data_IF_456240195335
#
_entry.id   IF_456240195335
#
_cell.length_a   1.000
_cell.length_b   1.000
_cell.length_c   1.000
_cell.angle_alpha   90.00
_cell.angle_beta   90.00
_cell.angle_gamma   90.00
#
_symmetry.space_group_name_H-M   'P 1'
#
loop_
_entity.id
_entity.type
_entity.pdbx_description
1 polymer ?
#
# COMPACT_ATOMS: atom_id res chain seq x y z
N UNK A 1 11.63 -3.33 17.32
CA UNK A 1 11.47 -4.08 16.32
C UNK A 1 9.84 -4.07 15.52
N UNK A 2 9.78 -4.22 14.08
CA UNK A 2 9.15 -3.99 13.51
C UNK A 2 8.07 -5.34 13.40
N UNK A 3 6.85 -5.12 13.49
CA UNK A 3 5.99 -6.34 13.03
C UNK A 3 4.79 -6.12 11.83
N UNK A 4 4.84 -7.06 10.74
CA UNK A 4 4.21 -6.46 9.47
C UNK A 4 2.52 -7.36 9.53
N UNK A 5 1.37 -6.38 9.81
CA UNK A 5 0.42 -7.28 9.65
C UNK A 5 -0.20 -7.08 8.13
N UNK A 6 -0.09 -7.99 7.39
CA UNK A 6 -0.65 -8.14 5.66
C UNK A 6 -1.87 -8.96 5.29
N UNK A 7 -2.79 -8.50 4.94
CA UNK A 7 -4.09 -8.96 4.37
C UNK A 7 -4.39 -8.72 2.63
N UNK A 8 -5.04 -9.55 2.51
CA UNK A 8 -5.29 -9.47 0.73
C UNK A 8 -6.95 -10.40 0.96
N UNK A 9 -7.68 -9.40 0.47
CA UNK A 9 -9.04 -9.67 0.20
C UNK A 9 -9.65 -9.17 -1.18
N UNK A 10 -10.55 -9.73 -1.79
CA UNK A 10 -11.44 -9.21 -3.30
C UNK A 10 -12.34 -8.61 -2.70
N UNK A 11 -12.97 -7.23 -3.45
CA UNK A 11 -13.94 -7.01 -3.17
C UNK A 11 -14.51 -6.45 -4.71
N UNK A 12 -15.21 -6.85 -5.45
CA UNK A 12 -15.96 -6.50 -6.44
C UNK A 12 -15.02 -6.12 -7.96
N UNK A 13 -14.07 -7.30 -7.18
CA UNK A 13 -13.10 -7.27 -8.98
C UNK A 13 -11.84 -6.75 -8.27
N UNK A 14 -12.01 -6.09 -7.16
CA UNK A 14 -10.89 -5.21 -6.41
C UNK A 14 -9.98 -5.88 -5.52
N UNK A 15 -8.97 -5.75 -5.29
CA UNK A 15 -7.90 -6.63 -4.23
C UNK A 15 -7.58 -5.51 -3.34
N UNK A 16 -8.05 -5.87 -1.98
CA UNK A 16 -7.35 -4.54 -1.41
C UNK A 16 -6.63 -5.63 -0.41
N UNK A 17 -5.38 -4.78 -0.28
CA UNK A 17 -4.02 -5.23 0.66
C UNK A 17 -4.10 -4.39 1.60
N UNK A 18 -4.50 -5.27 2.79
CA UNK A 18 -4.46 -4.67 4.00
C UNK A 18 -2.98 -4.36 4.55
N UNK A 19 -2.41 -3.02 4.53
CA UNK A 19 -1.09 -2.76 4.88
C UNK A 19 -0.78 -2.32 6.48
N UNK A 20 -0.56 -3.10 7.46
CA UNK A 20 -0.62 -2.68 8.45
C UNK A 20 0.69 -3.02 9.40
N UNK A 21 0.63 -2.46 11.18
CA UNK A 21 2.13 -2.75 11.47
C UNK A 21 2.69 -1.78 11.67
N UNK A 22 4.01 -1.67 11.91
CA UNK A 22 5.56 -1.49 12.05
C UNK A 22 6.48 -1.49 10.93
N UNK A 23 6.31 -0.72 9.35
CA UNK A 23 7.28 -1.45 8.54
C UNK A 23 8.50 -0.31 8.48
N UNK A 24 9.55 -1.30 9.00
CA UNK A 24 10.88 -0.73 9.46
C UNK A 24 12.05 -1.22 8.44
N UNK A 25 13.37 -0.94 8.71
CA UNK A 25 13.77 -1.81 7.27
C UNK A 25 14.03 -2.73 7.75
N UNK A 26 13.71 -3.45 8.41
CA UNK A 26 14.25 -4.97 8.78
C UNK A 26 13.20 -5.72 8.77
N UNK A 27 11.78 -5.25 8.59
CA UNK A 27 10.72 -5.63 8.02
C UNK A 27 10.09 -5.83 6.53
N UNK A 28 10.55 -4.46 5.88
CA UNK A 28 10.90 -4.32 4.45
C UNK A 28 11.31 -5.38 3.54
N UNK A 29 11.90 -5.95 3.79
CA UNK A 29 12.30 -7.45 2.78
C UNK A 29 11.05 -8.45 2.73
N UNK A 30 10.42 -8.37 4.30
CA UNK A 30 9.34 -8.82 4.17
C UNK A 30 7.64 -9.01 3.38
N UNK A 31 7.51 -7.33 3.74
CA UNK A 31 7.06 -6.71 3.07
C UNK A 31 6.55 -6.67 1.79
N UNK A 32 8.09 -6.70 1.15
CA UNK A 32 8.19 -6.52 -0.21
C UNK A 32 7.79 -8.30 -1.05
N UNK A 33 8.19 -9.30 0.18
CA UNK A 33 7.38 -10.89 -0.64
C UNK A 33 6.27 -10.83 -0.88
N UNK A 34 5.68 -10.20 0.37
CA UNK A 34 4.42 -10.19 0.52
C UNK A 34 3.29 -9.33 -0.53
N UNK A 35 4.23 -8.53 -0.81
CA UNK A 35 3.39 -7.35 -1.90
C UNK A 35 3.51 -8.32 -3.11
N UNK A 36 4.89 -8.62 -3.47
CA UNK A 36 5.49 -9.34 -4.61
C UNK A 36 4.08 -10.31 -5.38
N UNK A 37 3.78 -11.07 -3.91
CA UNK A 37 2.73 -12.46 -4.26
C UNK A 37 2.02 -12.20 -4.49
N UNK A 38 1.15 -11.30 -3.48
CA UNK A 38 -0.14 -10.45 -3.82
C UNK A 38 -0.63 -9.50 -4.62
N UNK A 39 0.31 -9.41 -5.73
CA UNK A 39 -0.20 -8.32 -7.24
C UNK A 39 0.44 -9.26 -8.33
N UNK A 40 1.00 -10.39 -8.07
CA UNK A 40 1.46 -11.55 -9.28
C UNK A 40 0.53 -11.35 -10.77
N UNK A 41 -0.58 -11.64 -10.32
CA UNK A 41 -1.67 -11.59 -11.30
C UNK A 41 -1.89 -9.95 -11.94
N UNK A 42 -1.85 -9.28 -11.80
CA UNK A 42 -1.94 -7.63 -12.08
C UNK A 42 -3.42 -7.29 -11.51
N UNK A 43 -3.69 -5.92 -11.99
CA UNK A 43 -5.29 -6.41 -11.41
C UNK A 43 -5.42 -4.45 -10.62
N UNK A 44 -6.61 -4.50 -10.25
CA UNK A 44 -7.25 -3.02 -9.37
C UNK A 44 -6.44 -3.45 -8.30
N UNK A 45 -5.74 -2.93 -7.71
CA UNK A 45 -5.19 -2.70 -6.11
C UNK A 45 -5.50 -2.03 -4.90
N UNK A 46 -6.26 -1.65 -4.01
CA UNK A 46 -6.21 -0.44 -3.14
C UNK A 46 -5.24 -1.00 -1.79
N UNK A 47 -4.53 -0.39 -0.76
CA UNK A 47 -3.75 -0.40 -0.16
C UNK A 47 -4.59 0.25 0.81
N UNK A 48 -4.91 -0.80 1.78
CA UNK A 48 -6.16 -0.16 3.52
C UNK A 48 -4.45 0.16 4.39
N UNK A 49 -4.93 1.02 4.96
CA UNK A 49 -3.55 1.85 5.71
C UNK A 49 -4.61 2.48 6.98
N UNK A 50 -5.52 1.48 7.04
CA UNK A 50 -6.45 1.49 8.33
C UNK A 50 -5.56 1.21 9.42
N UNK A 51 -4.53 0.46 9.72
CA UNK A 51 -3.91 -0.69 10.89
C UNK A 51 -2.14 -0.22 10.34
N UNK A 52 -1.83 0.60 9.85
CA UNK A 52 -0.95 1.00 9.68
C UNK A 52 -0.17 1.91 10.84
N UNK A 53 0.35 1.69 11.45
CA UNK A 53 1.29 1.97 12.55
C UNK A 53 2.47 3.02 12.31
N UNK A 54 3.68 2.56 11.71
CA UNK A 54 4.84 3.34 11.28
C UNK A 54 5.26 2.84 10.36
N UNK A 55 6.07 3.34 9.25
CA UNK A 55 6.44 3.11 8.04
C UNK A 55 7.55 3.80 7.70
N UNK A 56 8.91 3.38 7.08
CA UNK A 56 9.91 4.00 7.18
C UNK A 56 10.12 4.21 5.60
N UNK A 57 11.52 5.31 5.26
CA UNK A 57 11.88 5.07 3.94
C UNK A 57 11.71 3.36 2.97
N UNK A 58 12.29 2.85 3.66
CA UNK A 58 12.57 1.26 2.90
C UNK A 58 11.15 0.99 2.73
N UNK A 59 10.16 1.19 3.64
CA UNK A 59 8.91 0.56 3.47
C UNK A 59 8.17 1.64 2.19
N UNK A 60 8.29 2.59 2.08
CA UNK A 60 8.38 3.42 1.17
C UNK A 60 8.32 2.87 0.07
N UNK A 61 9.27 3.09 0.15
CA UNK A 61 10.30 2.42 -1.33
C UNK A 61 9.56 0.67 -1.86
N UNK A 62 9.50 0.52 -1.21
CA UNK A 62 8.40 -0.91 -1.30
C UNK A 62 7.10 -0.62 -2.02
N UNK A 63 6.19 0.28 -1.53
CA UNK A 63 4.76 0.60 -2.13
C UNK A 63 5.48 1.59 -3.45
N UNK A 64 6.35 2.53 -3.80
CA UNK A 64 6.83 2.97 -5.15
C UNK A 64 7.18 1.89 -5.67
N UNK A 65 7.82 0.82 -5.43
CA UNK A 65 8.06 -0.36 -6.29
C UNK A 65 6.48 -0.91 -6.78
N UNK A 66 6.25 -1.36 -6.26
CA UNK A 66 4.84 -2.08 -6.59
C UNK A 66 3.61 -1.34 -7.44
N UNK A 67 3.34 -0.26 -7.17
CA UNK A 67 2.72 0.93 -7.86
C UNK A 67 3.19 0.98 -9.12
N UNK A 68 4.94 0.61 -9.53
CA UNK A 68 5.50 1.13 -10.95
C UNK A 68 4.98 -0.71 -11.32
N UNK A 69 5.26 -1.71 -10.80
CA UNK A 69 5.31 -3.01 -11.36
C UNK A 69 3.93 -3.62 -11.42
N UNK A 70 3.03 -2.32 -10.70
CA UNK A 70 1.47 -3.04 -11.37
C UNK A 70 0.78 -2.13 -12.69
N UNK A 71 1.35 -0.73 -12.19
CA UNK A 71 0.97 -0.06 -13.86
C UNK A 71 1.90 -0.69 -15.19
N UNK A 72 3.38 -1.02 -14.86
CA UNK A 72 3.59 -1.66 -15.83
C UNK A 72 2.73 -2.84 -16.46
N UNK A 73 2.15 -3.55 -15.65
CA UNK A 73 1.12 -4.54 -16.00
C UNK A 73 0.02 -4.11 -16.82
N UNK A 74 -0.47 -2.77 -16.26
CA UNK A 74 -1.57 -2.62 -17.15
C UNK A 74 -2.61 -2.14 -16.10
N UNK A 75 -2.34 -2.13 -14.72
CA UNK A 75 -3.24 -2.61 -13.62
C UNK A 75 -3.19 -1.03 -12.85
N UNK A 76 -3.94 -1.22 -11.70
CA UNK A 76 -3.95 0.23 -11.03
C UNK A 76 -3.73 -0.14 -9.33
N UNK A 77 -2.82 1.00 -8.60
CA UNK A 77 -2.83 1.07 -7.42
C UNK A 77 -2.53 2.36 -6.43
N UNK A 78 -3.76 2.00 -5.52
CA UNK A 78 -4.09 3.68 -4.94
C UNK A 78 -4.00 2.56 -3.97
N UNK A 79 -3.94 4.17 -2.63
CA UNK A 79 -3.87 4.02 -1.11
C UNK A 79 -4.84 4.63 -0.77
N UNK A 80 -5.20 4.10 0.89
CA UNK A 80 -6.79 4.59 1.40
C UNK A 80 -6.66 4.30 3.26
N UNK A 81 -7.19 5.12 3.54
CA UNK A 81 -7.45 5.35 5.55
C UNK A 81 -6.10 5.23 5.57
N UNK A 82 -5.05 6.25 5.02
CA UNK A 82 -4.17 6.90 5.67
C UNK A 82 -4.26 7.97 6.84
N UNK A 83 -3.65 7.58 8.07
CA UNK A 83 -3.65 8.04 9.22
C UNK A 83 -3.01 9.65 9.06
N UNK A 84 -3.47 10.18 9.96
CA UNK A 84 -2.77 11.78 9.87
C UNK A 84 -1.09 11.77 9.78
N UNK A 85 -1.18 11.17 10.97
CA UNK A 85 0.10 10.79 11.49
C UNK A 85 1.04 10.49 10.02
N UNK A 86 0.82 9.11 9.53
CA UNK A 86 1.23 8.55 8.45
C UNK A 86 1.43 9.08 7.56
N UNK A 87 0.18 9.89 6.71
CA UNK A 87 0.22 11.08 6.06
C UNK A 87 1.44 11.86 5.63
N UNK A 88 1.47 12.34 7.06
CA UNK A 88 2.78 13.21 7.40
C UNK A 88 4.20 12.45 6.69
N UNK A 89 4.31 11.19 6.64
CA UNK A 89 5.57 10.65 6.35
C UNK A 89 5.18 10.72 5.25
N UNK A 90 4.21 10.24 4.36
CA UNK A 90 3.70 10.24 2.86
C UNK A 90 4.26 11.59 1.80
N UNK A 91 3.73 12.72 2.86
CA UNK A 91 3.91 13.99 1.94
C UNK A 91 5.76 13.78 1.94
N UNK A 92 5.98 13.79 2.91
CA UNK A 92 7.56 14.44 3.57
C UNK A 92 8.24 13.60 2.28
N UNK A 93 7.82 12.36 2.17
CA UNK A 93 8.56 11.47 1.18
C UNK A 93 8.10 11.48 -0.53
N UNK A 94 7.04 12.59 -0.58
CA UNK A 94 6.16 12.45 -1.94
C UNK A 94 5.93 11.62 -2.22
N UNK A 95 5.23 10.75 -1.75
CA UNK A 95 4.38 9.62 -2.10
C UNK A 95 3.30 10.00 -2.65
N UNK A 96 2.68 10.45 -2.36
CA UNK A 96 1.22 11.46 -2.33
C UNK A 96 1.41 12.05 -3.41
N UNK A 97 1.99 12.82 -4.15
CA UNK A 97 2.63 12.96 -5.58
C UNK A 97 2.54 11.44 -6.81
N UNK A 98 2.43 10.16 -6.38
CA UNK A 98 3.04 8.92 -6.65
C UNK A 98 2.01 7.82 -7.00
N UNK A 99 1.02 8.08 -5.95
CA UNK A 99 -0.10 7.29 -5.60
C UNK A 99 -1.46 8.04 -5.19
N UNK A 100 -2.60 7.64 -5.72
CA UNK A 100 -3.80 8.82 -5.00
C UNK A 100 -4.22 7.97 -4.06
N UNK A 101 -4.63 8.64 -2.61
CA UNK A 101 -4.87 8.11 -1.73
C UNK A 101 -6.21 8.92 -1.29
N UNK A 102 -7.04 8.16 -0.88
CA UNK A 102 -8.39 8.52 -0.67
C UNK A 102 -8.46 8.22 0.69
N UNK A 103 -9.70 8.89 1.78
CA UNK A 103 -9.64 8.75 2.54
C UNK A 103 -10.66 7.86 3.35
N UNK A 104 -11.28 7.00 2.61
CA UNK A 104 -11.89 5.46 2.71
C UNK A 104 -11.71 4.09 1.78
N UNK A 105 -11.29 3.14 2.36
CA UNK A 105 -11.45 2.20 1.43
C UNK A 105 -12.30 2.29 0.54
N UNK A 106 -13.94 2.36 1.24
CA UNK A 106 -14.84 2.31 0.03
C UNK A 106 -14.79 3.08 -1.52
N UNK A 107 -13.95 4.81 -0.87
CA UNK A 107 -14.26 5.15 -1.89
C UNK A 107 -12.97 4.94 -2.92
N UNK A 108 -11.49 4.24 -2.41
CA UNK A 108 -10.77 3.80 -3.11
C UNK A 108 -10.97 2.84 -4.09
N UNK A 109 -11.70 2.33 -3.95
CA UNK A 109 -12.40 0.85 -4.42
C UNK A 109 -13.54 1.34 -5.47
N UNK A 110 -14.28 2.65 -5.29
CA UNK A 110 -15.11 2.87 -6.26
C UNK A 110 -14.33 3.69 -7.64
N UNK A 111 -12.99 4.26 -7.23
CA UNK A 111 -12.03 5.10 -7.83
C UNK A 111 -11.20 4.35 -8.67
N UNK A 112 -11.66 2.77 -9.13
CA UNK A 112 -10.44 2.12 -9.23
C UNK A 112 -11.18 1.23 -10.24
#
# INVERSE_FOLDING_TARGET
MGSLAFSVKSEGGVTILGIGGVIDTGVAPQFEIEMKKAVAGGGRFVGDCSQLEHITSAGIGVLIAMKNTIQAAGGTFVMSAVSDKIMKVFTMLNLDKLVRIYPTVGEAVKAV
#
